data_IF_736088089986
#
_entry.id   IF_736088089986
#
_cell.length_a   1.000
_cell.length_b   1.000
_cell.length_c   1.000
_cell.angle_alpha   90.00
_cell.angle_beta   90.00
_cell.angle_gamma   90.00
#
_symmetry.space_group_name_H-M   'P 1'
#
loop_
_entity.id
_entity.type
_entity.pdbx_description
1 polymer ?
#
# COMPACT_ATOMS: atom_id res chain seq x y z
N UNK A 1 28.93 4.54 -11.10
CA UNK A 1 27.76 3.39 -10.80
C UNK A 1 27.95 3.02 -9.21
N UNK A 2 27.29 3.08 -8.05
CA UNK A 2 27.77 3.56 -6.86
C UNK A 2 27.02 4.05 -5.94
N UNK A 3 27.22 4.41 -4.78
CA UNK A 3 26.70 5.64 -3.77
C UNK A 3 27.32 6.55 -3.95
N UNK A 4 26.69 7.88 -4.18
CA UNK A 4 27.28 9.17 -3.95
C UNK A 4 28.12 9.53 -2.55
N UNK A 5 28.67 10.05 -2.53
CA UNK A 5 29.22 10.83 -1.17
C UNK A 5 28.32 11.68 -0.34
N UNK A 6 27.30 12.18 -1.35
CA UNK A 6 26.34 12.45 0.19
C UNK A 6 25.45 11.02 0.35
N UNK A 7 24.96 10.30 -0.27
CA UNK A 7 24.34 9.31 0.07
C UNK A 7 24.90 8.33 1.27
N UNK A 8 26.28 8.11 1.14
CA UNK A 8 27.05 7.46 1.84
C UNK A 8 26.97 7.80 3.40
N UNK A 9 27.00 9.89 3.71
CA UNK A 9 26.69 10.07 4.99
C UNK A 9 25.51 9.33 5.59
N UNK A 10 24.33 8.89 5.33
CA UNK A 10 23.10 8.04 5.94
C UNK A 10 23.43 6.81 6.34
N UNK A 11 24.61 6.24 5.84
CA UNK A 11 25.14 5.09 6.52
C UNK A 11 26.01 5.28 7.86
N UNK A 12 25.46 4.07 8.56
CA UNK A 12 24.56 2.90 8.90
C UNK A 12 23.32 3.75 9.13
N UNK A 13 22.53 3.26 8.21
CA UNK A 13 20.95 3.46 8.50
C UNK A 13 20.33 2.68 9.98
N UNK A 14 19.87 4.06 10.81
CA UNK A 14 19.70 3.16 12.04
C UNK A 14 18.33 3.77 12.52
N UNK A 15 17.41 2.47 12.71
CA UNK A 15 15.99 3.22 13.26
C UNK A 15 15.36 3.54 11.37
N UNK A 16 13.66 3.66 12.05
CA UNK A 16 12.71 4.24 11.27
C UNK A 16 13.10 5.60 10.73
N UNK A 17 13.74 6.51 11.55
CA UNK A 17 13.68 8.00 11.07
C UNK A 17 15.23 8.05 10.59
N UNK A 18 16.22 6.84 10.31
CA UNK A 18 16.89 6.99 9.33
C UNK A 18 16.65 6.59 8.27
N UNK A 19 15.79 5.94 7.83
CA UNK A 19 15.75 5.95 6.85
C UNK A 19 14.97 6.59 6.16
N UNK A 20 13.65 7.22 7.07
CA UNK A 20 12.78 8.76 6.39
C UNK A 20 13.82 9.82 6.13
N UNK A 21 14.89 10.21 6.49
CA UNK A 21 15.86 10.88 6.45
C UNK A 21 16.81 10.57 5.40
N UNK A 22 16.89 9.12 5.05
CA UNK A 22 17.32 9.16 3.59
C UNK A 22 16.46 9.30 2.04
N UNK A 23 15.05 9.18 2.52
CA UNK A 23 14.41 9.28 1.12
C UNK A 23 13.90 10.09 1.49
N UNK A 24 13.82 11.58 2.38
CA UNK A 24 13.70 13.17 2.23
C UNK A 24 14.98 13.52 1.40
N UNK A 25 16.48 13.23 1.70
CA UNK A 25 17.60 13.67 0.97
C UNK A 25 17.50 13.15 -0.35
N UNK A 26 16.84 11.97 -1.10
CA UNK A 26 16.70 11.94 -2.03
C UNK A 26 15.86 12.32 -3.04
N UNK A 27 14.52 12.89 -2.51
CA UNK A 27 13.44 13.10 -2.68
C UNK A 27 13.93 14.92 -3.09
N UNK A 28 15.09 15.35 -2.33
CA UNK A 28 15.11 16.56 -3.03
C UNK A 28 16.02 16.74 -4.40
N UNK A 29 16.16 15.45 -5.11
CA UNK A 29 17.02 15.58 -5.90
C UNK A 29 16.16 15.53 -7.32
N UNK A 30 16.20 16.34 -8.33
CA UNK A 30 15.49 15.84 -9.43
C UNK A 30 15.33 14.14 -9.97
N UNK A 31 16.26 13.59 -9.31
CA UNK A 31 16.71 12.29 -9.81
C UNK A 31 16.83 11.37 -8.60
N UNK A 32 16.08 11.05 -7.70
CA UNK A 32 15.78 10.43 -6.43
C UNK A 32 16.41 8.50 -7.19
N UNK A 33 17.45 8.42 -6.59
CA UNK A 33 18.05 6.79 -6.64
C UNK A 33 16.86 6.08 -6.33
N UNK A 34 16.22 5.31 -7.20
CA UNK A 34 14.93 4.84 -7.16
C UNK A 34 15.56 2.90 -6.67
N UNK A 35 17.05 2.95 -7.06
CA UNK A 35 17.64 1.24 -7.00
C UNK A 35 17.90 1.37 -5.59
N UNK A 36 18.57 2.52 -5.17
CA UNK A 36 19.26 2.21 -3.64
C UNK A 36 17.95 2.37 -2.68
N UNK A 37 16.73 3.00 -3.10
CA UNK A 37 15.84 3.31 -2.03
C UNK A 37 14.55 2.17 -2.12
N UNK A 38 14.89 1.44 -3.41
CA UNK A 38 14.19 -0.10 -3.21
C UNK A 38 14.96 -0.86 -2.68
N UNK A 39 16.03 -1.37 -2.86
CA UNK A 39 17.15 -2.33 -1.86
C UNK A 39 17.16 -1.71 -0.37
N UNK A 40 17.00 -0.57 0.13
CA UNK A 40 16.26 -0.41 1.58
C UNK A 40 15.97 -0.73 1.94
N UNK A 41 14.43 -0.28 1.50
CA UNK A 41 12.89 -1.01 1.57
C UNK A 41 13.16 -2.57 1.50
N UNK A 42 13.30 -3.11 0.87
CA UNK A 42 13.49 -4.66 0.47
C UNK A 42 14.78 -5.18 1.76
N UNK A 43 15.21 -4.50 2.16
CA UNK A 43 16.23 -4.80 3.29
C UNK A 43 15.53 -4.56 4.80
N UNK A 44 15.09 -3.71 4.66
CA UNK A 44 13.97 -3.18 5.89
C UNK A 44 13.26 -4.44 5.99
N UNK A 45 12.27 -4.71 5.26
CA UNK A 45 11.32 -5.64 4.95
C UNK A 45 11.57 -6.95 5.49
N UNK A 46 12.74 -7.15 4.88
CA UNK A 46 13.30 -8.74 5.22
C UNK A 46 13.17 -8.95 6.63
N UNK A 47 13.82 -8.54 7.30
CA UNK A 47 13.77 -8.42 8.80
C UNK A 47 13.03 -8.09 9.68
N UNK A 48 11.94 -7.16 9.55
CA UNK A 48 10.66 -6.74 9.63
C UNK A 48 9.47 -7.74 9.51
N UNK A 49 9.72 -8.24 8.94
CA UNK A 49 8.61 -9.53 8.24
C UNK A 49 8.93 -10.49 7.90
N UNK A 50 9.79 -10.40 6.85
CA UNK A 50 9.83 -11.92 6.14
C UNK A 50 10.88 -13.16 7.32
N UNK A 51 12.07 -12.66 7.86
CA UNK A 51 12.26 -13.41 8.79
C UNK A 51 13.24 -12.33 10.04
N UNK A 52 12.17 -12.41 10.89
CA UNK A 52 12.83 -11.78 12.52
C UNK A 52 13.07 -12.88 13.23
N UNK A 53 14.16 -13.92 12.60
CA UNK A 53 15.25 -14.36 13.75
C UNK A 53 16.24 -13.87 13.35
N UNK A 54 16.88 -13.13 14.96
CA UNK A 54 17.97 -12.87 14.91
C UNK A 54 19.02 -13.77 14.48
N UNK A 55 19.88 -13.53 13.82
CA UNK A 55 20.70 -14.22 13.48
C UNK A 55 22.49 -14.84 14.94
N UNK A 56 22.02 -15.05 15.52
CA UNK A 56 23.03 -14.99 16.54
C UNK A 56 24.83 -15.22 15.98
N UNK A 57 24.35 -15.74 14.83
CA UNK A 57 25.96 -17.02 14.20
C UNK A 57 26.80 -16.28 12.76
N UNK A 58 25.88 -14.92 12.46
CA UNK A 58 26.12 -14.19 11.45
C UNK A 58 26.89 -12.74 12.34
N UNK A 59 28.74 -13.08 11.85
CA UNK A 59 29.25 -12.09 12.55
C UNK A 59 29.24 -10.71 11.74
N UNK A 60 28.53 -10.01 12.64
CA UNK A 60 28.73 -8.23 11.60
C UNK A 60 27.37 -7.91 11.45
N UNK A 61 26.37 -8.61 11.62
CA UNK A 61 24.77 -8.40 11.88
C UNK A 61 24.48 -8.21 13.15
N UNK A 62 24.35 -7.01 13.50
CA UNK A 62 23.63 -6.17 14.91
C UNK A 62 22.45 -5.45 14.80
N UNK A 63 21.41 -5.91 15.57
CA UNK A 63 20.15 -5.18 15.62
C UNK A 63 19.84 -4.50 17.22
N UNK A 64 19.30 -3.22 17.12
CA UNK A 64 19.10 -2.35 17.57
C UNK A 64 17.71 -2.17 17.75
N UNK A 65 17.48 -1.97 19.45
CA UNK A 65 16.43 -2.19 19.94
C UNK A 65 15.49 -1.02 19.37
N UNK A 66 14.14 -0.94 19.25
CA UNK A 66 13.84 0.43 18.24
C UNK A 66 12.74 0.66 19.60
N UNK A 67 12.35 0.05 20.72
CA UNK A 67 11.86 0.62 21.84
C UNK A 67 12.74 -0.10 23.58
N UNK A 68 13.24 0.77 24.02
CA UNK A 68 13.69 0.02 25.19
C UNK A 68 12.84 -0.94 26.28
N UNK A 69 13.34 -2.08 26.00
CA UNK A 69 12.96 -3.13 26.68
C UNK A 69 11.99 -3.61 26.20
N UNK A 70 11.63 -3.79 24.56
CA UNK A 70 11.03 -4.65 23.29
C UNK A 70 11.96 -5.67 23.05
N UNK A 71 12.52 -6.83 23.47
CA UNK A 71 13.70 -7.92 22.90
C UNK A 71 12.87 -8.64 21.50
N UNK A 72 11.73 -8.02 21.00
CA UNK A 72 11.01 -8.44 19.77
C UNK A 72 11.15 -7.32 18.71
N UNK A 73 11.30 -6.04 18.78
CA UNK A 73 11.07 -5.24 17.85
C UNK A 73 13.00 -4.29 18.29
N UNK A 74 13.27 -4.61 16.83
CA UNK A 74 14.57 -4.96 16.50
C UNK A 74 14.91 -4.06 15.14
N UNK A 75 15.66 -3.48 14.88
CA UNK A 75 16.26 -2.86 13.21
C UNK A 75 17.39 -3.36 13.28
N UNK A 76 17.46 -3.99 11.91
CA UNK A 76 18.79 -4.26 11.65
C UNK A 76 20.12 -2.94 11.12
N UNK A 77 20.63 -1.99 11.78
CA UNK A 77 21.46 -1.33 11.14
C UNK A 77 22.12 -1.68 9.58
N UNK A 78 21.88 -1.40 8.78
CA UNK A 78 22.23 -1.20 7.67
C UNK A 78 23.86 -0.53 7.29
N UNK A 79 25.29 -1.36 7.51
CA UNK A 79 26.24 -0.37 7.88
C UNK A 79 26.76 -0.27 6.49
N UNK A 80 27.22 0.94 6.08
CA UNK A 80 27.97 1.14 4.18
C UNK A 80 28.60 -0.05 3.38
N UNK A 81 29.36 -0.58 4.04
CA UNK A 81 30.55 -1.83 3.25
C UNK A 81 29.31 -3.11 2.80
N UNK A 82 28.38 -3.65 3.08
CA UNK A 82 27.32 -3.91 2.50
C UNK A 82 26.73 -3.61 1.90
N UNK A 83 25.72 -2.23 1.73
CA UNK A 83 25.40 -1.47 1.40
C UNK A 83 26.04 -1.03 0.02
N UNK A 84 27.12 -0.83 -0.04
CA UNK A 84 27.96 -0.16 -1.45
C UNK A 84 27.86 -1.69 -1.97
N UNK A 85 28.09 -2.61 -1.55
CA UNK A 85 28.42 -3.74 -2.95
C UNK A 85 27.52 -4.31 -3.15
N UNK A 86 26.22 -3.99 -2.19
CA UNK A 86 25.05 -4.88 -2.60
C UNK A 86 24.35 -3.48 -4.45
N UNK A 87 24.54 -2.18 -3.72
CA UNK A 87 24.12 -1.25 -4.87
C UNK A 87 25.32 -1.12 -6.22
N UNK A 88 27.05 -1.61 -5.64
CA UNK A 88 27.47 -1.69 -6.91
C UNK A 88 27.18 -3.42 -7.49
N UNK A 89 26.41 -4.05 -6.93
CA UNK A 89 26.41 -5.73 -7.75
C UNK A 89 24.52 -5.17 -8.75
N UNK A 90 24.23 -4.91 -7.98
CA UNK A 90 22.85 -4.66 -8.91
C UNK A 90 22.88 -3.66 -9.53
N UNK A 91 23.81 -2.80 -9.96
CA UNK A 91 24.20 -1.14 -11.14
C UNK A 91 24.92 -2.56 -11.89
N UNK A 92 25.82 -3.35 -11.60
CA UNK A 92 26.43 -3.96 -12.70
C UNK A 92 25.63 -5.50 -13.57
N UNK A 93 24.62 -5.71 -12.55
CA UNK A 93 24.02 -6.83 -13.14
C UNK A 93 22.34 -6.33 -12.43
N UNK A 94 21.79 -6.31 -13.75
CA UNK A 94 20.28 -5.86 -13.76
C UNK A 94 19.06 -7.20 -13.19
N UNK A 95 20.15 -8.55 -12.91
CA UNK A 95 19.72 -9.40 -12.34
C UNK A 95 19.52 -9.47 -10.90
N UNK A 96 19.79 -8.78 -10.19
CA UNK A 96 19.81 -8.98 -8.65
C UNK A 96 18.28 -8.27 -7.93
N UNK A 97 17.83 -7.54 -9.14
CA UNK A 97 16.47 -7.50 -8.66
C UNK A 97 16.03 -9.21 -8.19
N UNK A 98 15.10 -9.29 -6.83
CA UNK A 98 14.69 -10.57 -6.82
C UNK A 98 14.57 -11.69 -7.63
N UNK A 99 15.25 -12.91 -7.54
CA UNK A 99 14.55 -13.76 -8.61
C UNK A 99 13.05 -14.20 -8.62
N UNK A 100 12.48 -13.40 -7.68
CA UNK A 100 10.52 -13.49 -7.52
C UNK A 100 10.22 -12.18 -7.36
N UNK A 101 9.93 -11.64 -8.56
CA UNK A 101 9.29 -10.34 -8.63
C UNK A 101 7.37 -10.65 -8.90
N UNK A 102 6.95 -9.78 -8.27
CA UNK A 102 5.29 -9.89 -8.37
C UNK A 102 5.59 -9.26 -9.70
N UNK A 103 4.10 -9.14 -10.61
CA UNK A 103 3.14 -8.19 -11.15
C UNK A 103 4.11 -6.92 -11.53
N UNK A 104 4.02 -5.90 -10.61
CA UNK A 104 4.34 -4.63 -10.77
C UNK A 104 5.24 -4.61 -10.34
N UNK A 105 6.17 -5.32 -9.80
CA UNK A 105 7.41 -5.44 -9.17
C UNK A 105 8.54 -5.70 -10.48
N UNK A 106 8.08 -6.38 -11.88
CA UNK A 106 8.52 -6.15 -12.65
C UNK A 106 8.91 -4.88 -13.07
N UNK A 107 7.67 -4.24 -13.42
CA UNK A 107 7.59 -2.85 -13.73
C UNK A 107 8.57 -1.97 -13.76
N UNK A 108 8.45 -1.92 -12.00
CA UNK A 108 9.55 -0.83 -11.39
C UNK A 108 10.62 -1.46 -11.59
N UNK A 109 11.06 -2.45 -11.95
CA UNK A 109 12.46 -3.06 -11.55
C UNK A 109 12.91 -2.33 -13.32
N UNK A 110 12.10 -2.51 -14.27
CA UNK A 110 12.44 -2.10 -15.53
C UNK A 110 12.67 -0.75 -15.59
N UNK A 111 11.79 0.19 -14.83
CA UNK A 111 12.05 1.58 -14.45
C UNK A 111 13.03 1.98 -14.14
N UNK A 112 13.42 1.15 -12.90
CA UNK A 112 14.95 1.23 -11.96
C UNK A 112 16.04 1.19 -12.48
N UNK A 113 15.82 0.06 -13.83
CA UNK A 113 17.21 -0.25 -14.52
C UNK A 113 17.35 0.70 -15.52
N UNK A 114 16.92 1.03 -16.02
CA UNK A 114 16.51 2.46 -17.52
C UNK A 114 16.99 3.57 -16.29
N UNK A 115 16.87 3.90 -15.09
CA UNK A 115 17.24 4.77 -14.38
C UNK A 115 19.07 4.75 -14.34
N UNK A 116 19.68 3.51 -13.85
CA UNK A 116 20.75 3.56 -13.82
C UNK A 116 21.44 3.43 -15.04
N UNK A 117 20.96 2.92 -16.48
CA UNK A 117 21.76 3.12 -17.70
C UNK A 117 21.63 4.71 -17.83
N UNK A 118 21.01 5.48 -17.48
CA UNK A 118 20.91 7.12 -18.20
C UNK A 118 19.57 7.59 -18.63
N UNK A 119 19.13 6.64 -18.75
CA UNK A 119 17.43 6.62 -19.76
C UNK A 119 16.39 7.25 -18.86
N UNK A 120 16.25 8.38 -19.02
CA UNK A 120 15.73 9.26 -17.72
C UNK A 120 14.53 9.73 -18.46
N UNK A 121 13.85 9.35 -19.87
CA UNK A 121 12.75 9.65 -20.07
C UNK A 121 11.35 7.95 -19.97
N UNK A 122 12.10 6.99 -19.26
CA UNK A 122 11.17 5.78 -18.91
C UNK A 122 10.74 6.06 -17.69
N UNK A 123 9.13 6.05 -17.16
CA UNK A 123 8.44 6.46 -16.40
C UNK A 123 7.71 4.91 -16.16
N UNK A 124 7.71 4.82 -15.19
CA UNK A 124 6.41 3.99 -14.66
C UNK A 124 4.75 4.52 -14.70
N UNK A 125 3.86 3.43 -15.26
CA UNK A 125 2.22 3.75 -15.47
C UNK A 125 1.89 2.72 -14.81
N UNK A 126 0.62 3.12 -13.83
CA UNK A 126 0.11 2.49 -13.00
C UNK A 126 -1.05 3.00 -13.44
N UNK A 127 -1.81 1.70 -13.70
CA UNK A 127 -3.74 1.58 -13.45
C UNK A 127 -3.91 1.51 -12.01
N UNK A 128 -5.31 0.62 -11.62
CA UNK A 128 -5.55 0.58 -10.52
C UNK A 128 -5.06 -0.97 -10.07
N UNK A 129 -4.70 -1.45 -11.57
CA UNK A 129 -4.32 -3.05 -11.29
C UNK A 129 -3.34 -3.39 -11.77
N UNK A 130 -2.57 -2.57 -12.62
CA UNK A 130 -1.82 -3.19 -14.20
C UNK A 130 -0.22 -1.79 -13.63
N UNK A 131 0.37 -2.39 -14.18
CA UNK A 131 1.46 -1.68 -14.18
C UNK A 131 2.36 -2.04 -15.66
N UNK A 132 2.86 -0.46 -16.27
CA UNK A 132 4.03 -0.68 -17.18
C UNK A 132 4.82 0.28 -17.31
N UNK A 133 5.41 0.74 -18.94
CA UNK A 133 6.67 1.54 -19.10
C UNK A 133 5.74 2.50 -20.07
N UNK A 134 6.22 4.31 -19.57
CA UNK A 134 5.97 5.16 -20.50
C UNK A 134 7.08 5.90 -21.19
N UNK A 135 7.41 5.92 -22.19
CA UNK A 135 8.60 6.88 -23.15
C UNK A 135 8.49 7.71 -24.12
N UNK A 136 9.91 7.82 -24.03
CA UNK A 136 9.03 8.83 -25.09
C UNK A 136 8.89 10.74 -25.49
N UNK A 137 8.98 11.35 -26.08
CA UNK A 137 8.55 12.60 -25.80
C UNK A 137 7.27 12.74 -24.94
N UNK A 138 7.34 13.06 -23.86
CA UNK A 138 5.88 13.49 -22.91
C UNK A 138 5.37 12.36 -22.26
N UNK A 139 6.38 11.38 -22.47
CA UNK A 139 5.54 9.71 -22.20
C UNK A 139 4.18 9.36 -23.11
N UNK A 140 4.66 9.78 -24.25
CA UNK A 140 3.35 9.81 -25.45
C UNK A 140 3.83 7.69 -25.43
N UNK A 141 4.68 7.56 -26.07
CA UNK A 141 4.75 5.70 -25.94
C UNK A 141 4.67 5.15 -24.67
N UNK A 142 4.32 4.22 -25.13
CA UNK A 142 3.97 2.92 -23.72
C UNK A 142 4.52 1.69 -24.49
N UNK A 143 4.70 0.62 -23.53
CA UNK A 143 4.95 -0.48 -23.55
C UNK A 143 4.84 -1.55 -22.43
N UNK A 144 4.07 -2.53 -22.28
CA UNK A 144 3.79 -4.00 -21.57
C UNK A 144 5.28 -4.27 -21.24
N UNK A 145 5.46 -4.54 -20.17
CA UNK A 145 6.94 -5.13 -19.43
C UNK A 145 6.91 -6.58 -18.40
N UNK A 146 5.68 -6.50 -18.30
CA UNK A 146 5.19 -7.60 -16.75
C UNK A 146 3.93 -8.24 -17.74
N UNK A 147 3.08 -8.99 -16.67
CA UNK A 147 2.34 -10.00 -17.11
C UNK A 147 1.32 -9.32 -16.24
N UNK A 148 -0.11 -9.59 -16.92
CA UNK A 148 -1.37 -9.49 -15.59
C UNK A 148 -2.21 -10.53 -15.64
N UNK A 149 -2.34 -10.70 -14.18
CA UNK A 149 -3.43 -12.07 -14.05
C UNK A 149 -2.65 -13.81 -14.15
N UNK A 150 -3.73 -14.51 -14.13
CA UNK A 150 -3.18 -16.17 -14.41
C UNK A 150 -3.75 -16.65 -15.62
N UNK A 151 -2.64 -16.90 -16.53
CA UNK A 151 -3.30 -17.71 -17.55
C UNK A 151 -3.68 -16.89 -18.77
N UNK A 152 -3.26 -15.27 -19.09
CA UNK A 152 -3.65 -14.36 -20.04
C UNK A 152 -2.70 -14.34 -20.98
N UNK A 153 -2.38 -14.26 -22.06
CA UNK A 153 -1.78 -13.90 -22.82
C UNK A 153 -0.40 -12.67 -22.77
N UNK A 154 0.71 -12.87 -23.18
CA UNK A 154 2.23 -12.08 -22.85
C UNK A 154 1.75 -10.85 -24.23
N UNK A 155 1.79 -9.97 -23.39
CA UNK A 155 1.47 -8.79 -24.05
C UNK A 155 3.10 -7.81 -24.12
N UNK A 156 3.69 -8.36 -23.38
CA UNK A 156 5.14 -7.62 -23.19
C UNK A 156 5.82 -6.94 -24.44
N UNK A 157 6.45 -6.01 -24.80
CA UNK A 157 6.52 -5.10 -25.40
C UNK A 157 5.60 -4.71 -27.09
N UNK A 158 4.11 -4.78 -26.24
CA UNK A 158 3.07 -4.06 -27.22
C UNK A 158 2.62 -3.14 -26.53
N UNK A 159 1.82 -2.01 -27.32
CA UNK A 159 1.16 -0.77 -26.68
C UNK A 159 -0.24 -1.06 -25.69
N UNK A 160 -0.77 -0.21 -24.96
CA UNK A 160 -1.68 -0.06 -24.27
C UNK A 160 -2.53 -0.23 -25.21
N UNK A 161 -2.45 0.76 -25.99
CA UNK A 161 -4.03 1.15 -26.80
C UNK A 161 -4.93 0.68 -26.75
N UNK A 162 -4.99 -0.65 -27.04
CA UNK A 162 -5.81 -1.58 -27.46
C UNK A 162 -7.10 -1.31 -26.59
N UNK A 163 -6.71 -2.18 -24.89
CA UNK A 163 -7.48 -1.95 -23.76
C UNK A 163 -7.62 -0.40 -23.54
N UNK A 164 -7.16 0.38 -23.79
CA UNK A 164 -7.58 2.00 -23.29
C UNK A 164 -8.53 2.06 -24.67
N UNK A 165 -8.82 1.72 -25.97
CA UNK A 165 -10.00 1.80 -26.80
C UNK A 165 -11.49 1.40 -27.01
N UNK A 166 -10.75 -0.13 -25.83
CA UNK A 166 -12.02 -0.83 -25.23
C UNK A 166 -12.61 -0.73 -24.19
N UNK A 167 -11.83 0.45 -23.55
CA UNK A 167 -12.36 1.12 -22.33
C UNK A 167 -12.82 -0.29 -21.29
N UNK A 168 -11.38 -1.06 -21.11
CA UNK A 168 -10.90 -1.86 -19.53
C UNK A 168 -10.65 -0.94 -18.63
N UNK A 169 -11.42 -1.21 -17.58
CA UNK A 169 -11.07 -1.30 -16.35
C UNK A 169 -8.96 -0.96 -16.02
N UNK A 170 -9.24 -2.46 -16.33
CA UNK A 170 -7.59 -2.27 -16.10
C UNK A 170 -6.91 -1.16 -16.95
N UNK A 171 -6.90 -0.78 -18.12
CA UNK A 171 -6.23 0.68 -18.83
C UNK A 171 -7.04 2.28 -18.38
N UNK A 172 -7.87 1.84 -17.72
CA UNK A 172 -8.60 3.79 -17.17
C UNK A 172 -8.77 4.42 -18.36
N UNK A 173 -9.54 3.60 -19.27
CA UNK A 173 -9.93 4.86 -20.42
C UNK A 173 -8.71 5.68 -20.73
N UNK A 174 -7.42 5.36 -20.52
CA UNK A 174 -6.37 6.51 -20.45
C UNK A 174 -5.83 7.11 -19.69
N UNK A 175 -6.85 7.50 -18.58
CA UNK A 175 -6.57 8.44 -17.56
C UNK A 175 -5.69 7.75 -16.05
N UNK A 176 -4.77 6.78 -16.43
CA UNK A 176 -4.04 6.26 -15.84
C UNK A 176 -3.02 6.94 -15.37
N UNK A 177 -2.34 6.91 -14.32
CA UNK A 177 -1.51 7.57 -13.65
C UNK A 177 0.42 7.32 -14.56
N UNK A 178 0.70 8.56 -15.11
CA UNK A 178 1.98 8.71 -15.74
C UNK A 178 2.94 9.45 -14.73
N UNK A 179 3.84 8.31 -13.94
CA UNK A 179 4.54 8.54 -12.72
C UNK A 179 5.89 9.61 -13.13
N UNK A 180 6.25 10.39 -12.29
CA UNK A 180 7.16 11.42 -12.25
C UNK A 180 8.38 10.74 -11.09
N UNK A 181 9.42 10.77 -11.15
CA UNK A 181 10.18 10.13 -9.97
C UNK A 181 9.82 10.01 -8.53
N UNK A 182 8.79 11.25 -8.22
CA UNK A 182 8.55 11.32 -6.89
C UNK A 182 7.79 10.11 -6.74
N UNK A 183 6.58 10.31 -7.79
CA UNK A 183 5.45 9.22 -7.38
C UNK A 183 6.14 7.70 -8.04
N UNK A 184 6.96 7.39 -8.62
CA UNK A 184 7.45 5.96 -8.78
C UNK A 184 8.20 5.68 -7.15
N UNK A 185 8.95 7.12 -6.42
CA UNK A 185 9.34 6.72 -4.92
C UNK A 185 8.16 6.05 -4.00
N UNK A 186 6.27 7.38 -3.98
CA UNK A 186 5.37 7.03 -3.85
C UNK A 186 5.17 5.62 -3.90
N UNK A 187 5.05 4.62 -5.07
CA UNK A 187 4.55 3.37 -5.34
C UNK A 187 5.64 2.38 -4.72
N UNK A 188 6.77 2.42 -4.12
CA UNK A 188 7.14 1.88 -3.79
C UNK A 188 7.30 1.65 -2.37
N UNK A 189 7.12 2.92 -1.75
CA UNK A 189 6.24 2.96 -0.07
C UNK A 189 5.54 2.18 -0.06
N UNK A 190 4.17 2.72 -1.26
CA UNK A 190 3.30 2.14 -0.82
C UNK A 190 3.11 0.58 -1.13
N UNK A 191 3.88 -0.02 -1.91
CA UNK A 191 4.48 -1.78 -2.34
C UNK A 191 4.81 -2.01 -0.82
N UNK A 192 5.67 -1.41 0.28
CA UNK A 192 5.95 -2.17 1.60
C UNK A 192 4.52 -2.77 2.09
N UNK A 193 5.25 -4.31 2.19
CA UNK A 193 4.34 -5.20 3.09
C UNK A 193 4.49 -5.54 4.41
N UNK A 194 3.58 -4.58 4.96
CA UNK A 194 3.79 -4.91 6.73
C UNK A 194 3.30 -6.68 7.11
N UNK A 195 2.98 -7.71 6.42
CA UNK A 195 2.18 -8.99 6.67
C UNK A 195 3.09 -9.51 6.99
N UNK A 196 3.30 -10.21 8.19
CA UNK A 196 3.67 -11.24 8.90
C UNK A 196 3.02 -12.93 8.62
N UNK A 197 1.88 -12.51 8.66
CA UNK A 197 1.02 -13.76 8.04
C UNK A 197 -0.12 -13.19 8.07
N UNK A 198 -1.72 -14.40 8.09
CA UNK A 198 -2.60 -13.45 7.45
C UNK A 198 -3.24 -12.90 8.69
N UNK A 199 -3.09 -12.74 10.07
CA UNK A 199 -3.66 -12.21 10.73
C UNK A 199 -2.60 -11.21 11.32
N UNK A 200 -1.49 -10.70 11.32
CA UNK A 200 -0.15 -10.08 11.65
C UNK A 200 0.72 -9.13 10.95
N UNK A 201 0.31 -8.53 11.44
CA UNK A 201 1.60 -7.40 10.57
C UNK A 201 2.53 -6.91 11.51
N UNK A 202 3.78 -6.44 11.04
CA UNK A 202 4.79 -5.49 11.66
C UNK A 202 4.42 -4.18 12.11
N UNK A 203 3.98 -4.01 13.31
CA UNK A 203 4.05 -2.60 13.29
C UNK A 203 5.28 -1.40 13.39
N UNK A 204 5.96 -2.13 12.80
CA UNK A 204 7.12 -1.27 12.61
C UNK A 204 7.39 -0.61 11.36
N UNK A 205 6.95 -1.86 10.36
CA UNK A 205 6.85 -1.62 8.98
C UNK A 205 5.80 -0.56 8.47
N UNK A 206 4.66 -1.04 8.90
CA UNK A 206 3.10 0.25 9.31
C UNK A 206 3.59 1.73 9.37
N UNK A 207 4.78 1.95 10.82
CA UNK A 207 5.33 3.10 10.98
C UNK A 207 6.08 3.79 10.02
N UNK A 208 7.15 3.09 9.25
CA UNK A 208 7.50 3.35 7.86
C UNK A 208 7.23 3.82 6.97
N UNK A 209 5.95 2.85 6.98
CA UNK A 209 5.21 3.39 5.56
C UNK A 209 4.78 4.68 6.03
N UNK A 210 3.78 4.72 6.65
CA UNK A 210 2.97 5.97 7.18
C UNK A 210 3.67 7.51 7.40
N UNK A 211 5.22 7.16 8.00
CA UNK A 211 6.44 8.20 8.28
C UNK A 211 6.28 8.37 6.50
N UNK A 212 6.44 7.63 5.33
CA UNK A 212 7.35 7.54 4.51
C UNK A 212 5.95 8.76 3.61
N UNK A 213 5.23 8.13 3.80
CA UNK A 213 3.45 8.68 3.12
C UNK A 213 3.43 10.02 3.51
N UNK A 214 3.79 10.24 4.96
CA UNK A 214 3.39 11.76 5.28
C UNK A 214 4.05 12.89 4.75
N UNK A 215 5.92 12.24 4.42
CA UNK A 215 6.75 12.78 4.05
C UNK A 215 6.86 13.17 2.58
N UNK A 216 6.04 12.34 1.74
CA UNK A 216 5.70 12.70 0.12
C UNK A 216 4.31 12.82 0.34
N UNK A 217 2.99 13.40 1.26
CA UNK A 217 2.13 13.65 1.05
C UNK A 217 2.32 15.62 1.70
N UNK A 218 3.00 15.98 2.66
CA UNK A 218 3.38 17.19 2.90
C UNK A 218 4.55 18.02 1.85
N UNK A 219 4.86 17.33 0.91
CA UNK A 219 5.75 17.83 -0.20
C UNK A 219 5.24 18.55 -1.30
N UNK A 220 3.53 17.39 -1.39
CA UNK A 220 2.90 17.00 -2.18
C UNK A 220 2.85 16.43 -4.16
N UNK A 221 4.01 15.45 -3.23
CA UNK A 221 4.26 14.54 -3.93
C UNK A 221 2.75 13.64 -4.18
N UNK A 222 1.93 13.43 -3.31
CA UNK A 222 0.77 12.81 -3.82
C UNK A 222 -0.02 12.74 -4.20
N UNK A 223 -0.35 14.47 -4.70
CA UNK A 223 -1.32 15.40 -5.34
C UNK A 223 -2.08 14.55 -6.02
N UNK A 224 -1.16 13.55 -7.11
CA UNK A 224 -1.61 12.79 -8.45
C UNK A 224 -1.23 11.13 -8.07
N UNK A 225 -1.60 11.07 -6.81
CA UNK A 225 -1.79 9.74 -6.48
C UNK A 225 -2.61 9.44 -5.64
N UNK A 226 -3.72 9.27 -5.96
CA UNK A 226 -5.22 8.95 -5.13
C UNK A 226 -5.48 7.82 -4.54
N UNK A 227 -4.32 6.30 -4.72
CA UNK A 227 -4.68 5.54 -4.01
C UNK A 227 -3.46 5.72 -3.05
N UNK A 228 -2.32 6.26 -2.98
CA UNK A 228 -1.25 6.56 -1.98
C UNK A 228 -1.78 7.44 -1.29
N UNK A 229 -2.92 8.19 -1.14
CA UNK A 229 -3.60 8.82 -0.57
C UNK A 229 -4.18 8.14 0.24
N UNK A 230 -4.94 7.44 -0.07
CA UNK A 230 -6.02 6.45 0.21
C UNK A 230 -5.22 5.34 1.55
N UNK A 231 -4.22 5.19 1.11
CA UNK A 231 -3.57 4.00 1.57
C UNK A 231 -2.57 5.01 2.98
N UNK A 232 -2.31 6.62 2.98
CA UNK A 232 -1.91 6.88 4.08
C UNK A 232 -3.17 7.34 5.06
N UNK A 233 -4.44 7.89 4.80
CA UNK A 233 -5.75 7.92 5.56
C UNK A 233 -5.62 6.34 6.18
N UNK A 234 -6.22 5.19 5.62
CA UNK A 234 -6.47 4.21 6.08
C UNK A 234 -4.96 3.70 7.47
N UNK A 235 -3.91 4.32 7.31
CA UNK A 235 -2.95 4.00 8.36
C UNK A 235 -3.18 4.79 9.09
N UNK A 236 -3.13 6.41 8.97
CA UNK A 236 -4.17 7.44 9.75
C UNK A 236 -4.91 7.14 10.60
N UNK A 237 -6.31 6.22 10.19
CA UNK A 237 -7.41 5.76 10.77
C UNK A 237 -6.85 4.85 11.82
N UNK A 238 -5.73 3.81 11.85
CA UNK A 238 -5.46 3.42 12.66
C UNK A 238 -4.92 3.60 13.39
N UNK A 239 -3.59 3.97 13.32
CA UNK A 239 -2.41 4.66 14.41
C UNK A 239 -2.39 6.11 14.38
N UNK A 240 -3.59 7.10 14.45
CA UNK A 240 -3.28 8.76 14.23
C UNK A 240 -2.02 9.38 14.77
N UNK A 241 -1.24 10.09 13.93
CA UNK A 241 0.08 10.93 14.27
C UNK A 241 -0.91 12.48 15.07
N UNK A 242 -0.74 12.99 15.98
CA UNK A 242 -0.85 13.95 17.06
C UNK A 242 -0.80 15.12 16.08
N UNK A 243 -1.26 15.97 15.43
CA UNK A 243 -1.30 17.44 14.79
C UNK A 243 -1.24 17.53 13.22
N UNK A 244 -1.30 16.01 12.78
CA UNK A 244 -1.74 15.44 11.32
C UNK A 244 -3.28 15.91 10.82
N UNK A 245 -3.46 15.11 9.43
CA UNK A 245 -4.86 15.91 8.98
C UNK A 245 -5.69 14.63 9.08
N UNK A 246 -7.17 14.79 9.22
CA UNK A 246 -7.86 13.61 9.33
C UNK A 246 -8.13 12.57 7.99
N UNK A 247 -8.07 11.33 8.88
CA UNK A 247 -8.21 10.12 7.24
C UNK A 247 -9.05 10.88 6.47
N UNK A 248 -10.75 11.14 7.08
CA UNK A 248 -11.63 11.42 5.83
C UNK A 248 -11.33 12.98 5.38
N UNK A 249 -10.88 13.79 5.41
CA UNK A 249 -9.64 14.98 4.71
C UNK A 249 -9.11 14.40 3.48
N UNK A 250 -8.21 13.40 4.05
CA UNK A 250 -7.34 12.69 3.27
C UNK A 250 -7.97 11.81 2.08
N UNK A 251 -8.94 11.06 2.20
CA UNK A 251 -9.89 10.13 1.59
C UNK A 251 -10.31 11.18 0.54
N UNK A 252 -11.21 12.12 1.40
CA UNK A 252 -11.86 13.49 0.21
C UNK A 252 -11.07 13.84 -0.55
N UNK A 253 -9.23 14.21 -0.42
CA UNK A 253 -8.39 14.72 -0.93
C UNK A 253 -7.92 13.96 -2.50
N UNK A 254 -7.75 12.46 -1.94
CA UNK A 254 -7.95 11.11 -3.05
C UNK A 254 -9.22 11.18 -3.96
N UNK A 255 -10.05 11.56 -3.97
CA UNK A 255 -11.36 11.54 -4.44
C UNK A 255 -10.79 12.69 -5.31
N UNK A 256 -10.86 13.88 -4.43
CA UNK A 256 -10.60 15.07 -5.54
C UNK A 256 -9.33 15.24 -6.67
N UNK A 257 -8.59 14.20 -6.02
CA UNK A 257 -7.05 14.40 -7.18
C UNK A 257 -7.64 13.26 -8.14
N UNK A 258 -8.59 12.14 -8.21
CA UNK A 258 -8.85 11.54 -9.08
C UNK A 258 -9.71 12.11 -10.16
N UNK A 259 -10.60 13.08 -9.09
CA UNK A 259 -11.57 14.13 -10.35
C UNK A 259 -10.59 15.14 -11.15
N UNK A 260 -9.83 15.89 -10.65
CA UNK A 260 -9.03 16.55 -11.14
C UNK A 260 -7.66 16.44 -12.34
N UNK A 261 -7.00 14.95 -11.75
CA UNK A 261 -6.04 14.67 -12.60
C UNK A 261 -6.32 13.83 -13.79
N UNK A 262 -7.24 12.76 -13.48
CA UNK A 262 -8.05 11.41 -14.10
C UNK A 262 -9.28 11.53 -14.93
N UNK A 263 -9.94 12.89 -14.46
CA UNK A 263 -10.45 12.45 -15.57
C UNK A 263 -12.10 11.89 -14.95
N UNK A 264 -12.37 11.55 -12.93
CA UNK A 264 -13.21 11.27 -12.28
C UNK A 264 -13.38 9.35 -12.82
N UNK A 265 -12.13 9.20 -13.37
CA UNK A 265 -12.34 7.68 -13.82
C UNK A 265 -11.39 6.39 -13.06
N UNK A 266 -11.01 6.68 -11.86
CA UNK A 266 -10.86 6.01 -10.65
C UNK A 266 -11.57 5.49 -10.17
N UNK A 267 -11.76 4.55 -9.75
CA UNK A 267 -12.64 3.63 -8.36
C UNK A 267 -12.07 3.86 -7.25
N UNK A 268 -11.34 3.13 -6.89
CA UNK A 268 -10.52 2.77 -5.55
C UNK A 268 -10.61 4.32 -4.62
N UNK A 269 -10.35 5.59 -5.64
CA UNK A 269 -10.74 6.52 -3.92
C UNK A 269 -11.82 6.97 -2.95
N UNK A 270 -13.04 5.85 -4.57
CA UNK A 270 -14.08 6.00 -3.57
C UNK A 270 -14.70 4.96 -2.69
N UNK A 271 -13.69 3.69 -3.07
CA UNK A 271 -13.68 2.86 -2.28
C UNK A 271 -13.19 2.35 -1.22
N UNK A 272 -12.03 3.50 -1.25
CA UNK A 272 -11.43 3.55 0.16
C UNK A 272 -12.52 4.74 1.50
N UNK A 273 -12.72 5.54 0.78
CA UNK A 273 -14.01 6.72 1.31
C UNK A 273 -14.74 6.01 1.86
N UNK A 274 -15.60 4.59 0.98
CA UNK A 274 -16.92 3.72 1.51
C UNK A 274 -16.37 3.20 2.46
N UNK A 275 -14.89 2.36 3.03
CA UNK A 275 -14.43 1.82 3.40
C UNK A 275 -14.24 2.25 4.68
N UNK A 276 -13.34 3.55 4.98
CA UNK A 276 -13.68 4.94 5.95
C UNK A 276 -15.25 4.88 6.69
N UNK A 277 -15.85 4.62 5.87
CA UNK A 277 -17.43 5.40 6.27
C UNK A 277 -17.95 3.78 6.91
N UNK A 278 -18.04 3.07 6.49
CA UNK A 278 -18.05 1.57 6.93
C UNK A 278 -17.49 1.48 8.30
N UNK A 279 -15.96 1.78 8.46
CA UNK A 279 -15.63 1.08 9.71
C UNK A 279 -16.11 2.20 10.89
N UNK A 280 -16.79 3.64 10.47
CA UNK A 280 -17.30 4.74 11.51
C UNK A 280 -18.76 4.43 11.75
N UNK A 281 -19.43 3.00 10.85
CA UNK A 281 -20.70 2.65 11.02
C UNK A 281 -21.54 3.74 10.08
N UNK A 282 -20.76 4.97 9.35
CA UNK A 282 -21.59 5.89 8.94
C UNK A 282 -22.29 5.17 7.73
N UNK A 283 -23.43 4.63 8.03
CA UNK A 283 -23.75 3.60 7.02
C UNK A 283 -24.73 4.91 5.47
N UNK A 284 -24.74 5.40 5.89
CA UNK A 284 -25.30 6.49 4.92
C UNK A 284 -24.05 6.63 4.09
N UNK A 285 -22.78 7.44 4.33
CA UNK A 285 -21.93 8.14 3.88
C UNK A 285 -21.00 6.45 3.10
N UNK A 286 -21.28 5.33 3.64
CA UNK A 286 -21.10 4.66 2.78
C UNK A 286 -21.48 4.24 1.96
N UNK A 287 -22.65 4.12 1.78
CA UNK A 287 -23.46 3.85 0.75
C UNK A 287 -23.45 4.48 -0.29
N UNK A 288 -23.13 5.75 0.14
CA UNK A 288 -23.16 7.19 -0.87
C UNK A 288 -22.27 7.04 -1.69
N UNK A 289 -20.82 6.41 -1.11
CA UNK A 289 -19.26 6.27 -1.61
C UNK A 289 -19.41 5.18 -2.60
N UNK A 290 -19.97 4.48 -2.07
CA UNK A 290 -20.26 2.62 -3.27
C UNK A 290 -20.70 3.20 -4.44
N UNK A 291 -21.99 3.95 -4.15
CA UNK A 291 -23.27 4.29 -5.33
C UNK A 291 -22.51 5.43 -6.34
N UNK A 292 -21.12 6.11 -5.79
CA UNK A 292 -20.12 6.87 -6.55
C UNK A 292 -19.27 6.26 -7.30
N UNK A 293 -18.66 5.47 -6.75
CA UNK A 293 -17.84 4.21 -7.07
C UNK A 293 -18.83 3.09 -8.32
N UNK A 294 -19.54 3.19 -8.09
CA UNK A 294 -20.61 2.20 -9.54
C UNK A 294 -21.05 3.18 -10.78
N UNK A 295 -21.36 4.62 -10.08
CA UNK A 295 -20.93 5.38 -11.46
C UNK A 295 -20.12 5.78 -11.75
N UNK A 296 -18.62 5.88 -11.62
CA UNK A 296 -17.57 6.23 -12.27
C UNK A 296 -17.45 4.63 -12.89
N UNK A 297 -18.18 3.01 -12.59
CA UNK A 297 -17.55 1.92 -13.11
C UNK A 297 -18.71 2.17 -14.40
N UNK A 298 -20.08 2.56 -14.25
CA UNK A 298 -20.99 2.31 -15.57
C UNK A 298 -20.02 2.93 -16.90
N UNK A 299 -19.66 3.54 -16.73
CA UNK A 299 -18.90 4.36 -17.95
C UNK A 299 -17.70 3.15 -18.56
N UNK A 300 -17.27 2.15 -17.89
CA UNK A 300 -16.41 1.06 -19.04
C UNK A 300 -17.06 -0.17 -18.73
N UNK A 301 -16.49 -1.23 -19.69
CA UNK A 301 -17.12 -1.86 -20.57
C UNK A 301 -15.98 -3.34 -19.77
N UNK A 302 -17.29 -4.23 -18.90
CA UNK A 302 -16.64 -5.14 -18.21
C UNK A 302 -15.92 -6.37 -19.16
N UNK A 303 -14.40 -6.88 -18.93
CA UNK A 303 -13.23 -7.40 -19.45
C UNK A 303 -13.15 -8.61 -18.66
N UNK A 304 -12.45 -9.75 -19.04
CA UNK A 304 -11.70 -11.00 -18.45
C UNK A 304 -10.81 -10.18 -17.45
N UNK A 305 -10.17 -9.41 -17.68
CA UNK A 305 -8.78 -9.03 -17.19
C UNK A 305 -9.02 -7.76 -16.09
N UNK A 306 -10.50 -7.46 -15.95
CA UNK A 306 -10.62 -6.65 -14.93
C UNK A 306 -12.01 -7.22 -13.45
N UNK A 307 -11.29 -9.00 -13.26
CA UNK A 307 -11.61 -10.16 -12.56
C UNK A 307 -11.84 -9.07 -11.36
N UNK A 308 -10.48 -8.40 -10.66
CA UNK A 308 -10.21 -7.53 -9.59
C UNK A 308 -11.49 -6.79 -8.96
N UNK A 309 -11.92 -5.70 -10.12
CA UNK A 309 -12.58 -4.80 -9.78
C UNK A 309 -14.14 -5.32 -9.55
N UNK A 310 -14.29 -6.91 -10.44
CA UNK A 310 -15.60 -7.40 -10.29
C UNK A 310 -15.29 -8.02 -9.05
N UNK A 311 -14.69 -8.58 -8.57
CA UNK A 311 -14.71 -9.40 -7.16
C UNK A 311 -14.84 -8.68 -6.10
N UNK A 312 -14.37 -7.11 -5.99
CA UNK A 312 -14.65 -5.99 -5.46
C UNK A 312 -16.29 -5.24 -5.10
N UNK A 313 -17.22 -5.59 -6.21
CA UNK A 313 -18.29 -5.03 -6.22
C UNK A 313 -19.42 -6.10 -6.06
N UNK A 314 -19.02 -7.42 -6.20
CA UNK A 314 -19.51 -8.43 -5.81
C UNK A 314 -19.38 -8.61 -4.47
N UNK A 315 -18.49 -8.44 -3.67
CA UNK A 315 -18.77 -8.85 -2.33
C UNK A 315 -18.98 -7.47 -1.41
N UNK A 316 -19.28 -6.22 -2.04
CA UNK A 316 -19.89 -4.91 -1.84
C UNK A 316 -21.28 -5.54 -1.58
N UNK A 317 -21.90 -5.83 -2.76
CA UNK A 317 -23.14 -5.98 -3.11
C UNK A 317 -24.08 -7.05 -2.55
N UNK A 318 -23.11 -8.67 -2.46
CA UNK A 318 -24.02 -9.66 -2.04
C UNK A 318 -23.72 -9.66 -0.13
N UNK A 319 -22.58 -9.62 0.16
CA UNK A 319 -21.96 -9.61 1.43
C UNK A 319 -22.09 -8.37 2.51
N UNK A 320 -21.26 -7.41 2.37
CA UNK A 320 -20.70 -6.22 3.05
C UNK A 320 -22.24 -5.47 3.32
N UNK A 321 -22.93 -5.20 2.07
CA UNK A 321 -24.40 -4.37 2.45
C UNK A 321 -25.68 -4.83 2.87
N UNK A 322 -25.56 -6.24 2.39
CA UNK A 322 -26.62 -6.78 2.74
C UNK A 322 -26.20 -7.45 5.11
N UNK A 323 -25.07 -7.34 5.56
CA UNK A 323 -24.58 -7.34 6.15
C UNK A 323 -24.62 -6.28 6.89
N UNK A 324 -24.36 -4.97 6.21
CA UNK A 324 -24.78 -3.41 7.14
C UNK A 324 -25.79 -3.33 7.43
N UNK A 325 -26.58 -3.56 6.55
CA UNK A 325 -28.37 -3.29 6.69
C UNK A 325 -28.90 -3.70 7.54
N UNK A 326 -28.63 -5.44 8.10
CA UNK A 326 -28.81 -5.65 8.70
C UNK A 326 -28.47 -5.85 10.08
N UNK A 327 -27.07 -5.36 10.62
CA UNK A 327 -26.71 -4.53 11.62
C UNK A 327 -27.87 -3.57 12.08
N UNK A 328 -27.76 -2.44 11.29
CA UNK A 328 -28.67 -0.99 11.33
C UNK A 328 -30.28 -1.23 11.27
N UNK A 329 -30.47 -2.54 10.66
CA UNK A 329 -32.34 -2.98 11.46
C UNK A 329 -31.96 -3.56 12.58
N UNK A 330 -31.22 -4.04 13.05
CA UNK A 330 -31.13 -5.26 14.25
C UNK A 330 -30.85 -3.97 15.54
N UNK A 331 -29.86 -2.65 15.17
CA UNK A 331 -29.78 -1.31 16.29
C UNK A 331 -31.41 -0.49 16.21
N UNK A 332 -32.06 -0.50 15.16
CA UNK A 332 -33.04 0.33 15.51
C UNK A 332 -34.31 -0.40 16.11
N UNK A 333 -33.88 -1.85 16.16
CA UNK A 333 -34.82 -2.79 17.38
C UNK A 333 -34.98 -2.50 18.95
N UNK A 334 -36.10 -1.44 19.30
CA UNK A 334 -35.81 -1.51 20.63
C UNK A 334 -36.01 -3.11 21.54
N UNK A 335 -35.68 -3.75 22.17
CA UNK A 335 -35.70 -4.80 22.89
C UNK A 335 -36.97 -4.91 23.61
N UNK A 336 -37.83 -5.79 22.91
CA UNK A 336 -39.04 -5.58 24.05
C UNK A 336 -39.19 -5.90 25.16
N UNK A 337 -39.52 -4.74 26.16
CA UNK A 337 -39.47 -4.61 27.53
C UNK A 337 -40.30 -5.81 27.84
N UNK A 338 -39.80 -6.73 28.51
CA UNK A 338 -40.22 -7.87 29.18
C UNK A 338 -40.87 -7.20 30.50
N UNK A 339 -41.92 -6.78 30.57
CA UNK A 339 -42.58 -6.35 31.95
C UNK A 339 -43.00 -7.88 32.65
N UNK A 340 -42.44 -8.13 34.15
CA UNK A 340 -43.52 -9.06 34.89
C UNK A 340 -42.19 -9.46 36.23
N UNK A 341 -41.99 -8.76 37.43
CA UNK A 341 -41.86 -9.81 38.43
C UNK A 341 -41.03 -10.22 39.10
N UNK A 342 -40.78 -9.03 40.13
CA UNK A 342 -40.43 -8.92 41.65
C UNK A 342 -38.93 -10.13 42.04
N UNK A 343 -37.97 -9.17 42.97
CA UNK A 343 -37.40 -9.91 44.45
C UNK A 343 -35.94 -9.36 44.45
N UNK A 344 -35.79 -8.89 45.13
CA UNK A 344 -35.03 -7.84 46.00
C UNK A 344 -34.10 -8.73 46.40
N UNK A 345 -32.41 -8.80 46.31
CA UNK A 345 -31.51 -8.12 47.50
C UNK A 345 -30.14 -7.27 47.12
N UNK A 346 -30.17 -6.59 47.71
CA UNK A 346 -28.82 -5.86 47.70
C UNK A 346 -27.66 -7.17 47.66
N UNK A 347 -26.66 -6.58 46.97
CA UNK A 347 -25.08 -6.12 47.67
C UNK A 347 -24.46 -4.78 46.56
N UNK A 348 -24.20 -3.93 46.91
CA UNK A 348 -23.28 -2.72 46.08
C UNK A 348 -21.49 -2.84 46.60
N UNK A 349 -21.06 -2.12 45.71
CA UNK A 349 -19.80 -1.98 45.18
C UNK A 349 -18.52 -2.35 45.67
N UNK A 350 -17.59 -2.61 44.45
CA UNK A 350 -16.30 -1.82 44.72
C UNK A 350 -15.93 -2.55 43.31
N UNK A 351 -15.31 -1.05 42.35
CA UNK A 351 -14.91 -1.34 41.21
C UNK A 351 -13.35 -1.19 41.68
N UNK A 352 -12.82 -2.24 40.63
CA UNK A 352 -11.41 -0.76 39.98
C UNK A 352 -11.59 -0.79 38.41
N UNK A 353 -10.92 -0.40 37.61
CA UNK A 353 -11.04 0.01 36.00
C UNK A 353 -10.06 -0.85 35.55
N UNK A 354 -10.44 -1.90 34.65
CA UNK A 354 -9.82 -2.53 33.36
C UNK A 354 -10.29 -1.63 32.19
N UNK A 355 -8.87 -0.59 31.79
CA UNK A 355 -9.17 -0.63 30.11
C UNK A 355 -8.93 -1.69 29.61
N UNK A 356 -10.25 -2.03 28.87
CA UNK A 356 -10.13 -2.95 27.45
C UNK A 356 -9.01 -2.35 26.44
N UNK A 357 -8.16 -3.59 26.00
CA UNK A 357 -7.45 -3.27 25.36
C UNK A 357 -7.92 -3.02 23.97
N UNK A 358 -7.31 -2.53 23.25
CA UNK A 358 -7.87 -2.12 22.21
C UNK A 358 -7.19 -3.06 20.46
N UNK A 359 -6.86 -4.29 21.11
CA UNK A 359 -6.84 -5.59 20.10
C UNK A 359 -7.20 -6.40 20.00
N UNK A 360 -8.68 -6.31 20.20
CA UNK A 360 -9.76 -7.02 20.28
C UNK A 360 -11.14 -6.67 19.28
N UNK A 361 -10.84 -6.06 18.06
CA UNK A 361 -11.29 -5.63 16.62
C UNK A 361 -10.60 -6.77 15.73
N UNK A 362 -9.45 -7.28 15.58
CA UNK A 362 -8.87 -7.56 14.95
C UNK A 362 -9.50 -9.05 14.94
N UNK A 363 -10.32 -9.44 15.62
CA UNK A 363 -10.72 -11.35 15.84
C UNK A 363 -12.16 -11.50 15.38
N UNK A 364 -12.79 -10.70 14.44
CA UNK A 364 -14.06 -11.36 13.71
C UNK A 364 -13.72 -11.77 12.42
N UNK A 365 -13.12 -12.79 12.39
CA UNK A 365 -12.95 -13.42 11.19
C UNK A 365 -13.48 -14.85 11.97
N UNK A 366 -14.33 -15.37 11.12
CA UNK A 366 -15.32 -16.36 11.38
C UNK A 366 -15.99 -17.19 10.52
N UNK A 367 -16.36 -16.36 9.33
CA UNK A 367 -17.22 -17.29 8.42
C UNK A 367 -16.35 -17.72 7.17
N UNK A 368 -15.63 -18.87 7.08
CA UNK A 368 -15.36 -19.74 5.88
C UNK A 368 -16.50 -19.96 4.82
N UNK A 369 -16.04 -19.33 3.65
CA UNK A 369 -16.83 -20.47 2.55
C UNK A 369 -15.96 -19.55 1.23
N UNK A 370 -14.84 -21.32 1.11
CA UNK A 370 -14.03 -21.35 -0.41
C UNK A 370 -13.52 -20.31 -1.05
N UNK A 371 -12.11 -20.31 -1.23
CA UNK A 371 -11.01 -19.60 -1.58
C UNK A 371 -11.24 -17.64 -0.91
N UNK A 372 -9.95 -17.76 -0.15
CA UNK A 372 -9.90 -16.44 0.55
C UNK A 372 -9.34 -15.62 -0.12
N UNK A 373 -9.62 -14.36 -0.31
CA UNK A 373 -9.11 -12.96 -0.55
C UNK A 373 -10.01 -11.99 0.65
N UNK A 374 -9.91 -11.53 1.31
CA UNK A 374 -10.12 -10.69 2.45
C UNK A 374 -10.55 -9.58 2.08
N UNK A 375 -11.06 -8.50 1.90
CA UNK A 375 -11.54 -7.43 1.73
C UNK A 375 -10.83 -5.89 2.60
N UNK A 376 -9.80 -6.04 2.40
CA UNK A 376 -8.45 -5.29 2.65
C UNK A 376 -8.47 -4.04 1.21
N UNK A 377 -7.76 -2.80 1.49
CA UNK A 377 -7.34 -2.44 -0.17
C UNK A 377 -7.31 -2.97 -0.99
N UNK A 378 -7.00 -2.41 -2.11
CA UNK A 378 -6.83 -3.07 -3.54
C UNK A 378 -5.29 -4.08 -3.19
N UNK A 379 -5.40 -5.39 -3.12
CA UNK A 379 -4.04 -5.45 -3.52
C UNK A 379 -3.58 -5.10 -4.61
N UNK A 380 -2.96 -3.98 -4.40
CA UNK A 380 -1.85 -3.11 -5.26
C UNK A 380 -0.56 -4.25 -5.20
N UNK A 381 -0.81 -5.62 -6.26
CA UNK A 381 0.03 -6.24 -6.24
C UNK A 381 0.27 -6.96 -5.21
N UNK A 382 0.59 -8.56 -5.00
CA UNK A 382 1.29 -9.04 -3.59
C UNK A 382 2.86 -8.83 -3.89
N UNK A 383 3.27 -7.87 -2.78
CA UNK A 383 4.48 -7.05 -2.92
C UNK A 383 5.40 -8.79 -2.51
N UNK A 384 6.27 -8.83 -3.84
CA UNK A 384 7.77 -9.43 -3.56
C UNK A 384 8.80 -9.17 -3.25
N UNK A 385 9.24 -9.16 -2.19
CA UNK A 385 10.51 -8.51 -1.33
C UNK A 385 11.45 -8.40 -2.48
N UNK A 386 12.12 -7.30 -2.87
CA UNK A 386 13.49 -7.52 -3.75
C UNK A 386 14.56 -8.02 -3.18
N UNK A 387 14.64 -8.87 -2.22
CA UNK A 387 15.85 -9.13 -1.84
C UNK A 387 16.02 -10.41 -0.63
N UNK A 388 15.23 -11.44 -1.77
CA UNK A 388 15.17 -13.03 -0.40
C UNK A 388 16.12 -13.74 -1.08
N UNK A 389 16.90 -13.35 -1.60
CA UNK A 389 18.14 -13.97 -1.53
C UNK A 389 19.83 -14.32 -2.03
N UNK A 390 20.17 -13.04 -1.31
CA UNK A 390 20.88 -12.38 -1.27
C UNK A 390 22.11 -12.69 -0.23
N UNK A 391 20.97 -12.32 1.37
CA UNK A 391 21.76 -13.16 2.73
C UNK A 391 21.31 -14.21 2.63
#
# INVERSE_FOLDING_TARGET
MGLHSAQKKHFPLRGIDGVVQLFDAELRKSEPDLALLSLVLGFVEHFLAVNRVIPINVPGVRFEPLEPDCPTSCFPPWDLGPAETLVAHTSKTAHTFSTKLDSSGVAFAVVAACQVLGLKDVHLALSEDHAWVIFGKNGEETAEVTWHGKGNEDRRGQTVTAGVNEKSWLYLKGSYMKCDRSMEVAFMVCAINPSLDLHTDSSELLQLQQKLLWLLYERGDLDRYPMAMGTLADLEDQDPIPGKESPLRIHLKAVGSAQKHYNNEHIYPYMYLAGFHYRHRNVQEALKSWAEAAQVMQEYNYFREDEEIYKEFFDIANDVIPTLLKETAAAESPGEGGEGGEGADKVRLSSPGESMNSGQLMSAQGAVCGDGALLGAPQCCEPATILTQVL
#
